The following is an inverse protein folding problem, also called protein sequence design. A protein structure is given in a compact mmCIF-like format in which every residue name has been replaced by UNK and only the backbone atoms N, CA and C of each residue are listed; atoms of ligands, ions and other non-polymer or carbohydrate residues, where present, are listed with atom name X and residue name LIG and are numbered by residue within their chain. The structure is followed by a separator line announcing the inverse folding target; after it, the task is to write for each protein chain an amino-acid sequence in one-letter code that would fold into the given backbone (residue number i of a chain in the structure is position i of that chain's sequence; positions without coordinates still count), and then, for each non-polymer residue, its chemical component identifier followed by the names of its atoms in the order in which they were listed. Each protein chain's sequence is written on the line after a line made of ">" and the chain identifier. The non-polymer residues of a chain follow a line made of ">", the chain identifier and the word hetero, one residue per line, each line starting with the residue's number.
data_IF_229107557737
#
_entry.id   IF_229107557737
#
_cell.length_a   1.000
_cell.length_b   1.000
_cell.length_c   1.000
_cell.angle_alpha   90.00
_cell.angle_beta   90.00
_cell.angle_gamma   90.00
#
_symmetry.space_group_name_H-M   'P 1'
#
loop_
_entity.id
_entity.type
_entity.pdbx_description
1 polymer ?
#
# COMPACT_ATOMS: atom_id res chain seq x y z
N UNK A 1 4.94 -9.25 -1.29
CA UNK A 1 5.99 -9.07 -1.69
C UNK A 1 6.40 -8.31 -2.02
N UNK A 2 7.82 -7.44 -2.48
CA UNK A 2 7.95 -6.61 -3.01
C UNK A 2 8.73 -6.62 -4.13
N UNK A 3 8.50 -6.26 -5.38
CA UNK A 3 9.18 -6.50 -6.62
C UNK A 3 10.30 -5.41 -6.73
N UNK A 4 10.10 -4.23 -7.00
CA UNK A 4 10.63 -2.91 -7.08
C UNK A 4 10.21 -1.71 -6.11
N UNK A 5 10.93 -1.81 -5.29
CA UNK A 5 10.24 -0.90 -3.79
C UNK A 5 11.50 0.56 -3.79
N UNK A 6 10.94 1.35 -2.69
CA UNK A 6 11.61 2.39 -3.23
C UNK A 6 13.49 2.47 -2.87
N UNK A 7 13.87 1.55 -2.22
CA UNK A 7 15.17 1.31 -2.15
C UNK A 7 15.93 1.04 -2.77
N UNK A 8 15.25 0.19 -4.36
CA UNK A 8 15.60 -0.21 -5.29
C UNK A 8 15.55 0.91 -6.48
N UNK A 9 14.55 2.04 -6.20
CA UNK A 9 14.35 3.28 -7.53
C UNK A 9 15.23 4.06 -6.77
N UNK A 10 16.00 4.06 -5.28
CA UNK A 10 16.73 5.08 -4.88
C UNK A 10 18.29 5.32 -5.47
N UNK A 11 18.87 3.42 -5.05
CA UNK A 11 19.71 3.22 -5.34
C UNK A 11 19.48 3.30 -7.11
N UNK A 12 18.73 2.92 -8.03
CA UNK A 12 18.87 3.10 -9.45
C UNK A 12 18.88 4.68 -9.86
N UNK A 13 18.26 5.37 -9.59
CA UNK A 13 18.05 6.91 -9.26
C UNK A 13 19.50 7.51 -9.20
N UNK A 14 19.90 7.31 -8.13
CA UNK A 14 21.35 7.48 -8.01
C UNK A 14 22.38 6.92 -8.86
N UNK A 15 22.60 6.00 -9.33
CA UNK A 15 23.38 5.66 -10.68
C UNK A 15 22.71 6.77 -11.76
N UNK A 16 21.81 6.68 -12.57
CA UNK A 16 21.17 7.42 -13.45
C UNK A 16 21.46 8.65 -13.15
N UNK A 17 21.55 9.55 -11.74
CA UNK A 17 21.70 11.01 -11.59
C UNK A 17 23.08 10.79 -12.16
N UNK A 18 24.38 10.41 -11.86
CA UNK A 18 24.98 10.79 -12.36
C UNK A 18 25.45 11.35 -13.81
N UNK A 19 24.52 10.90 -14.56
CA UNK A 19 24.48 11.14 -15.97
C UNK A 19 23.91 13.22 -16.20
N UNK A 20 23.22 13.35 -15.00
CA UNK A 20 22.87 14.61 -14.72
C UNK A 20 23.44 15.64 -14.26
N UNK A 21 24.75 15.20 -13.43
CA UNK A 21 25.76 16.23 -12.65
C UNK A 21 26.35 16.61 -13.26
N UNK A 22 26.30 17.16 -14.78
CA UNK A 22 27.48 17.91 -15.50
C UNK A 22 26.17 18.99 -16.31
N UNK A 23 24.38 18.90 -16.37
CA UNK A 23 23.41 19.37 -16.99
C UNK A 23 23.65 20.47 -16.19
N UNK A 24 23.18 21.62 -16.90
CA UNK A 24 22.49 22.97 -16.10
C UNK A 24 21.30 22.67 -15.55
N UNK A 25 20.36 23.35 -14.47
CA UNK A 25 19.40 23.13 -14.12
C UNK A 25 18.19 22.87 -14.81
N UNK A 26 17.66 23.93 -16.00
CA UNK A 26 17.07 24.01 -16.88
C UNK A 26 16.72 22.47 -17.65
N UNK A 27 17.70 21.99 -18.17
CA UNK A 27 17.56 20.95 -18.87
C UNK A 27 17.38 19.93 -17.91
N UNK A 28 18.01 19.70 -16.82
CA UNK A 28 17.52 18.74 -15.57
C UNK A 28 16.00 18.71 -15.34
N UNK A 29 15.22 19.86 -15.32
CA UNK A 29 14.00 20.37 -15.01
C UNK A 29 13.09 19.91 -16.36
N UNK A 30 13.61 20.06 -17.47
CA UNK A 30 12.88 19.67 -18.92
C UNK A 30 12.81 17.88 -18.82
N UNK A 31 13.78 17.35 -18.31
CA UNK A 31 14.16 15.54 -18.28
C UNK A 31 13.03 15.35 -17.39
N UNK A 32 13.24 15.99 -16.17
CA UNK A 32 12.00 15.38 -15.17
C UNK A 32 10.71 15.88 -15.72
N UNK A 33 10.52 16.68 -16.31
CA UNK A 33 9.10 17.31 -17.02
C UNK A 33 9.11 16.15 -18.14
N UNK A 34 9.65 15.57 -18.40
CA UNK A 34 9.45 14.23 -19.67
C UNK A 34 9.22 13.10 -19.16
N UNK A 35 9.98 12.84 -17.46
CA UNK A 35 9.83 11.49 -16.99
C UNK A 35 8.94 11.39 -16.36
N UNK A 36 7.79 12.51 -15.70
CA UNK A 36 6.87 12.94 -15.58
C UNK A 36 5.81 12.44 -15.86
N UNK A 37 5.74 13.32 -17.12
CA UNK A 37 4.94 13.23 -18.44
C UNK A 37 4.48 11.92 -18.87
N UNK A 38 5.95 10.92 -19.04
CA UNK A 38 5.70 9.77 -20.11
C UNK A 38 5.12 8.65 -19.70
N UNK A 39 4.23 8.24 -18.93
CA UNK A 39 3.57 7.17 -18.43
C UNK A 39 1.90 7.99 -18.95
N UNK A 40 1.60 9.24 -18.71
CA UNK A 40 0.41 9.93 -19.63
C UNK A 40 0.63 9.68 -21.27
N UNK A 41 1.21 9.51 -21.68
CA UNK A 41 1.28 9.57 -23.38
C UNK A 41 1.56 8.04 -24.06
N UNK A 42 2.48 7.36 -22.69
CA UNK A 42 3.05 5.72 -23.03
C UNK A 42 2.97 4.74 -22.41
N UNK A 43 1.82 3.81 -22.39
CA UNK A 43 2.09 2.80 -21.58
C UNK A 43 1.53 1.55 -22.46
N UNK A 44 2.00 0.25 -22.36
CA UNK A 44 1.87 -0.79 -23.31
C UNK A 44 2.23 -1.94 -22.81
N UNK A 45 1.69 -3.34 -23.14
CA UNK A 45 1.53 -4.30 -23.00
C UNK A 45 2.65 -5.06 -22.86
N UNK A 46 4.01 -4.21 -23.90
CA UNK A 46 5.22 -4.72 -23.59
C UNK A 46 6.23 -4.64 -22.33
N UNK A 47 5.51 -4.04 -22.05
CA UNK A 47 5.92 -3.65 -20.63
C UNK A 47 5.11 -4.50 -19.36
N UNK A 48 4.53 -5.25 -19.70
CA UNK A 48 3.69 -6.19 -18.74
C UNK A 48 4.08 -7.17 -18.54
N UNK A 49 5.44 -7.63 -19.13
CA UNK A 49 6.52 -8.67 -18.82
C UNK A 49 7.47 -8.35 -17.10
N UNK A 50 7.74 -9.67 -16.11
CA UNK A 50 7.94 -9.11 -14.86
C UNK A 50 9.33 -8.68 -15.41
N UNK A 51 10.41 -8.95 -16.14
CA UNK A 51 11.55 -8.21 -15.95
C UNK A 51 11.43 -6.94 -16.32
N UNK A 52 10.36 -6.15 -16.61
CA UNK A 52 9.95 -4.93 -16.97
C UNK A 52 9.25 -4.24 -16.13
N UNK A 53 8.53 -4.54 -14.92
CA UNK A 53 7.87 -3.84 -14.23
C UNK A 53 8.52 -2.66 -13.14
N UNK A 54 9.65 -2.89 -13.04
CA UNK A 54 10.54 -1.64 -12.83
C UNK A 54 10.32 -0.13 -13.55
N UNK A 55 9.94 -0.17 -14.49
CA UNK A 55 9.64 0.89 -15.79
C UNK A 55 8.94 1.96 -15.13
N UNK A 56 7.26 1.18 -14.63
CA UNK A 56 5.96 1.57 -14.06
C UNK A 56 5.18 2.07 -15.59
N UNK A 57 5.51 1.40 -16.90
CA UNK A 57 5.06 1.42 -18.37
C UNK A 57 3.94 0.47 -18.92
N UNK A 58 3.48 -0.37 -17.83
CA UNK A 58 2.86 -1.58 -17.74
C UNK A 58 1.20 -0.77 -18.05
N UNK A 59 0.45 -0.78 -18.74
CA UNK A 59 -1.16 -0.61 -18.55
C UNK A 59 -1.63 -0.95 -17.17
N UNK A 60 -1.46 -1.90 -16.72
CA UNK A 60 -2.47 -2.07 -14.97
C UNK A 60 -1.13 -2.08 -14.10
N UNK A 61 -1.09 -1.40 -13.25
CA UNK A 61 -0.31 -1.11 -12.03
C UNK A 61 -0.47 -2.39 -11.40
N UNK A 62 1.08 -3.66 -10.97
CA UNK A 62 1.12 -4.17 -10.27
C UNK A 62 0.85 -3.95 -8.89
N UNK A 63 0.07 -4.49 -8.19
CA UNK A 63 0.08 -5.08 -6.69
C UNK A 63 1.43 -5.40 -5.92
N UNK A 64 2.24 -4.43 -5.27
CA UNK A 64 3.06 -4.47 -4.19
C UNK A 64 3.05 -3.85 -3.42
N UNK A 65 3.76 -4.51 -2.31
CA UNK A 65 3.28 -3.50 -0.51
C UNK A 65 4.11 -2.45 -1.03
N UNK A 66 5.20 -2.81 -1.41
CA UNK A 66 6.32 -1.15 -1.61
C UNK A 66 6.50 -1.24 -3.57
N UNK A 67 5.91 -0.08 -4.26
CA UNK A 67 5.95 -0.07 -5.70
C UNK A 67 6.03 1.34 -6.11
N UNK A 68 7.43 1.58 -6.29
CA UNK A 68 8.29 2.68 -6.60
C UNK A 68 8.94 2.69 -8.02
N UNK A 69 8.07 2.19 -8.80
CA UNK A 69 8.85 2.12 -10.80
C UNK A 69 9.41 3.59 -10.79
N UNK A 70 10.50 3.36 -11.81
CA UNK A 70 11.35 4.39 -12.55
C UNK A 70 9.86 5.61 -12.91
N UNK A 71 9.15 5.46 -13.85
CA UNK A 71 7.87 6.34 -14.06
C UNK A 71 7.18 6.25 -13.00
N UNK A 72 6.55 7.41 -12.87
CA UNK A 72 6.79 8.69 -12.90
C UNK A 72 8.35 9.55 -11.58
N UNK A 73 8.26 8.25 -10.72
CA UNK A 73 8.84 8.66 -9.76
C UNK A 73 10.44 9.43 -9.86
N UNK A 74 11.33 8.54 -10.79
CA UNK A 74 12.56 9.56 -11.04
C UNK A 74 12.33 10.76 -11.69
N UNK A 75 10.87 11.67 -11.81
CA UNK A 75 11.15 12.71 -12.24
C UNK A 75 11.24 13.29 -10.55
N UNK A 76 10.86 12.85 -9.59
CA UNK A 76 10.74 13.36 -8.27
C UNK A 76 12.49 14.02 -7.68
N UNK A 77 13.07 12.95 -8.04
CA UNK A 77 14.77 12.46 -8.19
C UNK A 77 15.32 13.49 -8.63
N UNK A 78 15.21 13.67 -10.07
CA UNK A 78 15.62 14.83 -10.83
C UNK A 78 15.35 16.63 -11.01
N UNK A 79 13.85 16.48 -10.32
CA UNK A 79 13.58 17.55 -9.54
C UNK A 79 14.53 18.55 -8.38
N UNK A 80 14.65 17.53 -7.85
CA UNK A 80 15.19 17.80 -6.71
C UNK A 80 16.80 17.85 -7.08
N UNK A 81 17.57 17.82 -7.82
CA UNK A 81 18.25 18.02 -8.04
C UNK A 81 18.60 19.30 -8.93
N UNK A 82 17.97 19.21 -9.90
CA UNK A 82 17.45 20.71 -10.65
C UNK A 82 17.11 21.48 -9.64
N UNK A 83 16.19 21.35 -8.56
CA UNK A 83 16.60 22.60 -7.60
C UNK A 83 17.52 22.77 -6.73
N UNK A 84 17.93 22.12 -6.30
CA UNK A 84 19.49 21.76 -5.62
C UNK A 84 20.39 22.75 -6.60
N UNK A 85 20.69 22.66 -7.63
CA UNK A 85 21.45 23.42 -8.75
C UNK A 85 20.69 24.81 -8.70
N UNK A 86 19.61 24.68 -9.14
CA UNK A 86 19.11 26.31 -9.24
C UNK A 86 19.36 27.15 -7.94
N UNK A 87 18.68 26.56 -7.14
CA UNK A 87 19.04 26.89 -5.82
C UNK A 87 20.77 27.29 -5.49
N UNK A 88 21.71 26.63 -5.48
CA UNK A 88 22.60 27.13 -5.62
C UNK A 88 23.78 28.22 -6.78
N UNK A 89 22.99 27.96 -8.01
CA UNK A 89 23.14 29.30 -9.19
C UNK A 89 22.56 30.76 -9.10
N UNK A 90 21.29 30.41 -8.14
CA UNK A 90 20.42 31.73 -8.38
C UNK A 90 20.25 32.61 -6.74
N UNK A 91 20.71 31.45 -5.48
CA UNK A 91 20.28 31.99 -4.47
C UNK A 91 20.76 33.24 -3.72
N UNK A 92 19.97 34.07 -3.02
CA UNK A 92 20.92 35.30 -2.77
C UNK A 92 21.87 34.89 -1.80
N UNK A 93 22.62 35.40 -1.51
CA UNK A 93 23.81 34.62 -0.49
C UNK A 93 23.94 34.97 0.77
N UNK A 94 23.10 36.22 1.53
CA UNK A 94 22.45 35.97 2.53
C UNK A 94 21.82 34.78 2.67
N UNK A 95 21.02 34.55 2.40
CA UNK A 95 19.81 33.05 2.23
C UNK A 95 20.99 31.99 2.48
N UNK A 96 22.25 31.90 1.39
CA UNK A 96 22.82 30.62 1.78
C UNK A 96 23.89 30.66 2.87
N UNK A 97 23.85 31.66 3.46
CA UNK A 97 24.71 32.14 4.54
C UNK A 97 24.03 31.84 6.14
N UNK A 98 22.94 32.23 5.68
CA UNK A 98 22.02 31.91 6.36
C UNK A 98 21.91 30.44 7.19
N UNK A 99 21.45 29.74 6.12
CA UNK A 99 21.55 28.12 5.99
C UNK A 99 22.71 27.63 6.33
N UNK A 100 23.74 27.95 6.89
CA UNK A 100 25.05 27.75 6.51
C UNK A 100 25.41 27.80 8.13
N UNK A 101 25.05 29.07 8.76
CA UNK A 101 25.06 29.58 10.30
C UNK A 101 23.71 28.50 10.84
N UNK A 102 23.06 27.91 10.61
CA UNK A 102 21.81 26.76 11.11
C UNK A 102 22.31 25.86 12.13
N UNK A 103 22.96 25.92 12.98
CA UNK A 103 22.76 25.11 13.63
C UNK A 103 22.07 24.09 14.94
N UNK A 104 21.82 23.14 14.05
CA UNK A 104 20.58 22.26 14.58
C UNK A 104 21.04 21.28 16.24
N UNK A 105 20.37 20.71 16.87
CA UNK A 105 20.49 19.68 17.53
C UNK A 105 21.10 18.56 17.17
N UNK A 106 21.94 17.78 16.88
CA UNK A 106 22.29 16.67 16.67
C UNK A 106 21.44 15.69 16.87
N UNK A 107 20.83 15.65 17.62
CA UNK A 107 19.29 14.78 17.36
C UNK A 107 18.12 14.90 16.46
N UNK A 108 18.30 15.85 15.99
CA UNK A 108 17.33 16.59 15.03
C UNK A 108 18.10 15.86 13.56
N UNK A 109 19.08 15.84 13.31
CA UNK A 109 20.15 15.00 12.19
C UNK A 109 20.24 13.24 12.47
N UNK A 110 20.12 13.13 13.77
CA UNK A 110 20.34 11.30 13.40
C UNK A 110 19.02 10.42 12.84
N UNK A 111 17.64 10.68 12.58
CA UNK A 111 16.93 9.99 12.01
C UNK A 111 17.32 10.52 10.39
N UNK A 112 17.63 11.13 9.97
CA UNK A 112 18.23 11.41 8.43
C UNK A 112 19.76 10.63 8.45
N UNK A 113 20.79 10.46 9.06
CA UNK A 113 21.92 9.98 9.03
C UNK A 113 21.54 8.37 9.50
N UNK A 114 20.58 8.05 10.01
CA UNK A 114 20.19 6.60 10.33
C UNK A 114 18.77 6.05 9.24
N UNK A 115 18.51 7.33 8.23
CA UNK A 115 17.13 6.68 7.43
C UNK A 115 17.21 5.44 7.11
N UNK A 116 17.81 4.60 6.89
CA UNK A 116 18.05 3.33 6.31
C UNK A 116 17.47 2.32 7.43
N UNK A 117 17.63 2.26 8.70
CA UNK A 117 17.72 1.22 9.85
C UNK A 117 15.71 1.84 10.38
N UNK A 118 15.66 3.46 10.29
CA UNK A 118 14.65 4.25 10.63
C UNK A 118 13.66 3.20 9.57
N UNK A 119 13.87 3.74 8.36
CA UNK A 119 13.27 3.08 7.22
C UNK A 119 12.79 1.77 7.24
N UNK A 120 13.55 0.67 7.83
CA UNK A 120 13.57 -0.60 8.06
C UNK A 120 12.75 -0.78 9.38
N UNK A 121 12.95 -0.51 10.62
CA UNK A 121 12.19 -0.51 11.83
C UNK A 121 10.73 0.28 11.50
N UNK A 122 10.54 1.12 11.14
CA UNK A 122 8.89 1.86 11.44
C UNK A 122 7.92 0.38 10.81
N UNK A 123 8.35 -0.03 10.19
CA UNK A 123 7.59 -1.05 9.39
C UNK A 123 6.99 -2.08 11.01
N UNK A 124 7.53 -2.88 10.97
CA UNK A 124 7.58 -4.16 12.30
C UNK A 124 6.88 -3.00 13.64
N UNK A 125 7.60 -2.12 13.78
CA UNK A 125 6.87 -1.28 14.97
C UNK A 125 5.44 -0.72 14.53
N UNK A 126 5.45 -0.16 13.90
CA UNK A 126 4.31 0.41 13.18
C UNK A 126 2.93 -0.93 13.26
N UNK A 127 3.47 -2.26 12.89
CA UNK A 127 2.98 -3.59 12.40
C UNK A 127 2.30 -3.63 13.98
N UNK A 128 3.09 -3.86 15.23
CA UNK A 128 3.52 -3.93 16.70
C UNK A 128 2.31 -2.97 17.27
N UNK A 129 2.32 -1.69 16.78
CA UNK A 129 1.83 -0.92 17.54
C UNK A 129 0.57 -1.26 17.22
N UNK A 130 -0.46 -0.96 15.75
CA UNK A 130 -1.39 -1.42 15.29
C UNK A 130 -2.28 -2.82 16.16
N UNK A 131 -1.17 -3.54 16.19
CA UNK A 131 -1.46 -5.00 16.54
C UNK A 131 -2.18 -5.03 18.25
N UNK A 132 -1.05 -4.54 18.60
CA UNK A 132 -1.33 -4.24 20.24
C UNK A 132 -2.47 -3.09 20.57
N UNK A 133 -3.12 -2.15 19.60
CA UNK A 133 -4.13 -1.15 19.75
C UNK A 133 -5.36 -2.22 19.38
N UNK A 134 -5.19 -3.50 18.35
CA UNK A 134 -6.66 -4.18 18.28
C UNK A 134 -6.56 -4.99 19.29
N UNK A 135 -5.90 -5.45 20.06
CA UNK A 135 -6.00 -6.11 21.09
C UNK A 135 -7.28 -5.79 22.49
N UNK A 136 -6.74 -4.28 22.59
CA UNK A 136 -7.50 -3.26 23.28
C UNK A 136 -8.76 -2.85 23.14
N UNK A 137 -8.68 -2.46 21.37
CA UNK A 137 -9.67 -2.03 20.75
C UNK A 137 -9.87 -2.83 19.39
N UNK A 138 -10.73 -3.62 19.43
CA UNK A 138 -11.29 -4.95 18.45
C UNK A 138 -11.78 -3.91 17.61
N UNK A 139 -11.96 -3.97 16.25
CA UNK A 139 -12.43 -3.15 14.95
C UNK A 139 -13.65 -4.24 15.35
N UNK A 140 -15.36 -3.08 15.08
CA UNK A 140 -16.56 -4.10 14.88
C UNK A 140 -16.76 -4.38 13.27
N UNK A 141 -16.95 -5.71 13.34
CA UNK A 141 -17.00 -6.24 11.65
C UNK A 141 -18.49 -5.97 11.46
N UNK A 142 -18.84 -5.02 10.28
CA UNK A 142 -20.50 -5.18 10.04
C UNK A 142 -20.41 -6.18 8.80
N UNK A 143 -21.90 -6.82 8.64
CA UNK A 143 -22.04 -7.44 7.43
C UNK A 143 -21.42 -7.82 5.90
N UNK A 144 -21.79 -5.87 5.81
CA UNK A 144 -20.88 -5.74 4.47
C UNK A 144 -19.49 -5.92 4.19
N UNK A 145 -18.97 -6.07 5.50
CA UNK A 145 -17.74 -6.34 6.02
C UNK A 145 -16.95 -7.53 5.66
N UNK A 146 -17.76 -8.31 6.08
CA UNK A 146 -17.50 -9.92 6.17
C UNK A 146 -17.83 -10.69 4.74
N UNK A 147 -19.34 -10.32 4.23
CA UNK A 147 -19.80 -10.82 3.33
C UNK A 147 -18.82 -11.24 1.75
N UNK A 148 -17.86 -10.52 1.57
CA UNK A 148 -16.83 -11.21 0.43
C UNK A 148 -15.97 -12.05 1.37
N UNK A 149 -15.39 -11.84 1.83
CA UNK A 149 -14.71 -13.00 2.76
C UNK A 149 -15.56 -14.67 3.11
N UNK A 150 -16.64 -14.75 3.12
CA UNK A 150 -17.80 -15.53 3.54
C UNK A 150 -17.53 -16.24 2.01
N UNK A 151 -17.96 -15.40 0.90
CA UNK A 151 -18.32 -15.71 -0.30
C UNK A 151 -16.67 -16.42 -1.12
N UNK A 152 -15.96 -15.87 -1.17
CA UNK A 152 -14.76 -16.62 -1.51
C UNK A 152 -14.43 -17.83 -1.03
N UNK A 153 -14.52 -18.29 0.35
CA UNK A 153 -14.82 -19.45 1.07
C UNK A 153 -15.75 -20.29 0.55
N UNK A 154 -16.92 -19.87 0.59
CA UNK A 154 -18.28 -20.51 -0.38
C UNK A 154 -18.01 -21.27 -1.71
N UNK A 155 -17.29 -20.51 -2.17
CA UNK A 155 -17.20 -20.64 -3.85
C UNK A 155 -16.34 -21.42 -4.08
N UNK A 156 -14.97 -22.07 -3.11
CA UNK A 156 -14.47 -23.15 -2.72
C UNK A 156 -15.17 -24.43 -3.17
N UNK A 157 -16.55 -24.70 -2.85
CA UNK A 157 -17.15 -25.77 -2.62
C UNK A 157 -18.95 -25.51 -3.97
N UNK A 158 -19.23 -24.18 -3.73
CA UNK A 158 -20.97 -24.33 -4.41
C UNK A 158 -20.57 -23.22 -5.49
N UNK A 159 -21.58 -23.03 -5.90
CA UNK A 159 -22.05 -21.83 -7.38
C UNK A 159 -22.33 -20.41 -6.44
N UNK A 160 -22.55 -19.21 -6.92
CA UNK A 160 -22.52 -18.08 -6.84
C UNK A 160 -24.14 -17.65 -6.41
N UNK A 161 -24.93 -18.32 -6.89
CA UNK A 161 -26.19 -17.30 -6.40
C UNK A 161 -26.16 -18.37 -5.19
N UNK A 162 -26.30 -19.55 -4.89
CA UNK A 162 -26.37 -20.34 -3.71
C UNK A 162 -25.62 -19.49 -2.65
N UNK A 163 -24.08 -19.09 -2.98
CA UNK A 163 -23.04 -18.34 -1.65
C UNK A 163 -23.33 -17.31 -1.12
N UNK A 164 -23.84 -16.26 -2.47
CA UNK A 164 -24.72 -14.70 -1.82
C UNK A 164 -25.71 -15.13 -1.43
N UNK A 165 -26.60 -15.86 -1.72
CA UNK A 165 -27.92 -16.40 -0.85
C UNK A 165 -27.36 -16.76 0.77
N UNK A 166 -26.26 -17.57 0.38
CA UNK A 166 -26.21 -18.20 2.20
C UNK A 166 -25.55 -17.26 2.93
N UNK A 167 -24.59 -16.92 2.27
CA UNK A 167 -23.93 -15.88 3.06
C UNK A 167 -24.39 -14.29 3.54
N UNK A 168 -25.37 -14.19 3.02
CA UNK A 168 -26.79 -13.13 3.24
C UNK A 168 -27.00 -13.59 4.43
N UNK A 169 -28.17 -15.04 4.41
CA UNK A 169 -28.77 -15.32 5.90
C UNK A 169 -28.01 -15.61 6.80
N UNK A 170 -26.45 -16.33 7.06
CA UNK A 170 -25.69 -16.26 7.85
C UNK A 170 -25.58 -15.58 8.71
N UNK A 171 -24.65 -14.26 7.77
CA UNK A 171 -23.84 -13.23 8.21
C UNK A 171 -25.27 -12.22 9.19
N UNK A 172 -25.98 -11.71 8.56
CA UNK A 172 -27.46 -11.27 9.07
C UNK A 172 -27.56 -11.75 10.29
N UNK A 173 -28.08 -13.32 10.81
CA UNK A 173 -28.07 -13.78 11.56
C UNK A 173 -27.15 -13.85 12.55
N UNK A 174 -26.48 -13.91 12.45
CA UNK A 174 -25.00 -13.24 13.15
C UNK A 174 -24.84 -12.48 13.92
N UNK A 175 -25.16 -11.28 13.02
CA UNK A 175 -25.30 -9.85 13.15
C UNK A 175 -26.49 -9.60 14.21
N UNK A 176 -28.07 -10.22 13.88
CA UNK A 176 -28.85 -9.76 14.91
C UNK A 176 -28.58 -10.08 16.29
N UNK A 177 -27.87 -11.19 16.50
CA UNK A 177 -27.50 -12.14 17.42
C UNK A 177 -26.36 -11.57 18.50
N UNK A 178 -25.58 -10.53 17.88
CA UNK A 178 -24.89 -9.76 18.23
C UNK A 178 -23.32 -10.63 18.51
N UNK A 179 -22.95 -11.71 17.75
CA UNK A 179 -22.23 -12.45 18.13
C UNK A 179 -21.17 -12.51 16.59
N UNK A 180 -21.37 -12.08 15.54
CA UNK A 180 -20.96 -11.92 14.44
C UNK A 180 -19.79 -11.11 14.62
N UNK A 181 -18.90 -10.04 15.10
CA UNK A 181 -18.02 -9.51 15.61
C UNK A 181 -16.86 -10.60 16.27
N UNK A 182 -17.31 -11.19 17.46
CA UNK A 182 -16.70 -12.05 18.31
C UNK A 182 -16.22 -13.40 17.09
N UNK A 183 -17.40 -13.87 16.30
CA UNK A 183 -16.75 -15.01 15.26
C UNK A 183 -15.81 -14.53 14.67
N UNK A 184 -16.71 -13.47 13.81
CA UNK A 184 -14.75 -13.57 12.49
C UNK A 184 -13.43 -12.84 13.17
N UNK A 185 -13.75 -12.23 14.16
CA UNK A 185 -11.99 -12.11 15.23
C UNK A 185 -11.72 -13.04 15.89
N UNK A 186 -12.09 -14.41 16.03
CA UNK A 186 -11.37 -15.57 16.21
C UNK A 186 -11.79 -15.85 17.73
N UNK A 187 -12.47 -15.24 19.06
CA UNK A 187 -13.03 -14.84 19.61
C UNK A 187 -14.02 -15.43 20.54
N UNK A 188 -14.91 -16.09 19.36
CA UNK A 188 -16.10 -16.42 19.81
C UNK A 188 -15.84 -17.63 21.31
N UNK A 189 -16.93 -17.48 22.15
CA UNK A 189 -17.18 -18.43 23.17
C UNK A 189 -17.12 -19.83 22.24
N UNK A 190 -17.59 -20.90 23.57
CA UNK A 190 -17.94 -22.02 22.89
C UNK A 190 -19.50 -22.18 22.74
N UNK A 191 -20.29 -21.41 23.34
CA UNK A 191 -21.76 -20.85 23.24
C UNK A 191 -21.69 -20.34 22.21
N UNK A 192 -21.08 -19.38 21.56
CA UNK A 192 -21.23 -18.79 19.85
C UNK A 192 -21.02 -19.54 18.95
N UNK A 193 -19.59 -20.63 19.22
CA UNK A 193 -19.85 -21.16 17.99
C UNK A 193 -20.69 -22.37 18.04
N UNK A 194 -21.27 -22.91 18.87
CA UNK A 194 -22.20 -23.47 19.02
C UNK A 194 -23.90 -22.84 17.70
N UNK A 195 -23.83 -22.01 18.56
CA UNK A 195 -24.89 -20.88 18.05
C UNK A 195 -24.30 -20.79 16.40
N UNK A 196 -23.26 -20.50 15.92
CA UNK A 196 -23.13 -20.34 14.76
C UNK A 196 -23.15 -21.82 14.05
N UNK A 197 -22.92 -22.71 14.11
CA UNK A 197 -22.87 -24.32 13.93
C UNK A 197 -24.43 -24.27 13.75
N UNK A 198 -25.84 -24.13 14.22
CA UNK A 198 -27.31 -23.99 14.19
C UNK A 198 -27.23 -23.17 13.30
N UNK A 199 -27.02 -21.88 13.48
CA UNK A 199 -27.32 -20.74 12.06
C UNK A 199 -26.86 -21.45 10.84
N UNK A 200 -25.67 -21.22 10.52
CA UNK A 200 -25.22 -22.45 9.49
C UNK A 200 -26.56 -23.24 9.21
N UNK A 201 -26.72 -24.25 9.87
CA UNK A 201 -27.77 -25.54 9.14
C UNK A 201 -28.84 -25.05 9.04
N UNK A 202 -29.09 -24.16 9.71
CA UNK A 202 -30.46 -23.46 9.53
C UNK A 202 -30.74 -22.67 7.74
N UNK A 203 -29.26 -21.79 7.60
CA UNK A 203 -29.21 -21.05 6.68
C UNK A 203 -28.71 -22.13 5.45
N UNK A 204 -28.36 -23.47 5.69
CA UNK A 204 -28.20 -24.42 4.54
C UNK A 204 -29.72 -25.08 4.09
N UNK A 205 -30.32 -25.15 4.96
CA UNK A 205 -31.25 -25.67 4.93
C UNK A 205 -32.33 -24.93 3.80
N UNK A 206 -32.57 -23.37 4.40
CA UNK A 206 -33.43 -22.72 3.43
C UNK A 206 -32.86 -22.72 2.01
N UNK A 207 -31.55 -23.08 1.75
CA UNK A 207 -30.98 -22.80 0.47
C UNK A 207 -31.29 -24.23 -0.33
N UNK A 208 -31.44 -24.88 0.13
CA UNK A 208 -31.79 -26.74 -0.29
C UNK A 208 -33.19 -26.55 -0.58
N UNK A 209 -34.29 -25.80 0.41
CA UNK A 209 -35.68 -25.82 0.17
C UNK A 209 -35.99 -24.65 -1.26
N UNK A 210 -35.09 -24.23 -1.35
CA UNK A 210 -35.76 -22.92 -2.51
C UNK A 210 -35.14 -23.69 -3.61
N UNK A 211 -34.63 -24.45 -3.99
CA UNK A 211 -34.12 -25.67 -5.22
C UNK A 211 -34.97 -26.48 -5.84
N UNK A 212 -36.30 -27.06 -5.30
CA UNK A 212 -37.01 -27.45 -5.01
C UNK A 212 -38.55 -26.79 -5.82
#
# INVERSE_FOLDING_TARGET
>A
FIHFGILHQIALASLLGLAFLRLPWPAIALFAGGVLALPFFWRSGVFDHPALWWTGLAPVPRHSNDYVPVFPWFAAFLAGMALAKGWKAHAPQAWRQRLGTLSVPAWWTWPGRHSLAVYLVHQPVLIGLVWAWTQVFPPTMTVEQAQPGCQVQCLESRNEDFCRAYCACLLDALDAKGILSPVMSGRASEEQLRQTAEERDICLARQVGQTR
#
